data_IF_807399771012
#
_entry.id   IF_807399771012
#
_cell.length_a   1.000
_cell.length_b   1.000
_cell.length_c   1.000
_cell.angle_alpha   90.00
_cell.angle_beta   90.00
_cell.angle_gamma   90.00
#
_symmetry.space_group_name_H-M   'P 1'
#
loop_
_entity.id
_entity.type
_entity.pdbx_description
1 polymer ?
#
# COMPACT_ATOMS: atom_id res chain seq x y z
N UNK A 1 -6.87 3.00 -11.19
CA UNK A 1 -5.82 4.22 -12.03
C UNK A 1 -6.49 5.63 -12.24
N UNK A 2 -5.98 6.50 -11.98
CA UNK A 2 -6.55 7.64 -12.28
C UNK A 2 -6.92 8.25 -13.44
N UNK A 3 -8.29 8.87 -13.86
CA UNK A 3 -8.57 9.27 -15.43
C UNK A 3 -7.87 10.16 -16.09
N UNK A 4 -6.52 9.56 -16.08
CA UNK A 4 -5.20 10.16 -17.11
C UNK A 4 -4.07 9.67 -17.73
N UNK A 5 -4.36 8.44 -17.19
CA UNK A 5 -3.28 7.47 -18.01
C UNK A 5 -4.18 6.70 -19.19
N UNK A 6 -3.08 7.03 -20.35
CA UNK A 6 -3.71 6.71 -21.22
C UNK A 6 -2.11 6.09 -22.08
N UNK A 7 -2.69 5.34 -23.32
CA UNK A 7 -1.48 4.07 -23.83
C UNK A 7 -0.84 5.53 -24.40
N UNK A 8 0.64 4.95 -24.65
CA UNK A 8 1.74 6.06 -24.72
C UNK A 8 1.10 6.74 -26.89
N UNK A 9 0.85 5.79 -27.13
CA UNK A 9 0.03 5.71 -28.69
C UNK A 9 -0.67 7.41 -29.00
N UNK A 10 -1.61 7.90 -27.89
CA UNK A 10 -2.18 9.30 -27.66
C UNK A 10 -1.25 10.23 -27.30
N UNK A 11 -0.24 10.77 -27.35
CA UNK A 11 0.45 11.39 -26.41
C UNK A 11 1.70 11.54 -27.53
N UNK A 12 1.73 10.48 -28.23
CA UNK A 12 3.63 11.16 -29.46
C UNK A 12 3.03 11.10 -30.20
N UNK A 13 4.25 11.46 -30.89
CA UNK A 13 3.59 11.77 -32.61
C UNK A 13 3.51 10.29 -33.66
N UNK A 14 2.87 10.47 -34.82
CA UNK A 14 2.62 9.41 -35.61
C UNK A 14 4.01 8.71 -35.98
N UNK A 15 5.07 9.25 -36.12
CA UNK A 15 6.25 9.05 -36.30
C UNK A 15 7.18 8.30 -35.18
N UNK A 16 7.15 8.48 -33.92
CA UNK A 16 7.65 7.97 -32.61
C UNK A 16 6.85 6.45 -32.18
N UNK A 17 5.40 7.10 -32.83
CA UNK A 17 4.84 5.81 -32.41
C UNK A 17 4.94 4.77 -33.22
N UNK A 18 5.46 4.92 -34.59
CA UNK A 18 5.94 3.44 -35.71
C UNK A 18 6.96 3.04 -34.88
N UNK A 19 8.26 3.67 -34.34
CA UNK A 19 9.26 3.48 -33.48
C UNK A 19 9.02 2.76 -32.66
N UNK A 20 8.09 3.25 -31.35
CA UNK A 20 7.86 2.71 -30.34
C UNK A 20 7.23 1.50 -30.54
N UNK A 21 6.47 1.04 -31.63
CA UNK A 21 5.51 0.00 -31.92
C UNK A 21 6.68 -1.32 -32.86
N UNK A 22 7.71 -1.18 -33.26
CA UNK A 22 8.75 -2.02 -33.47
C UNK A 22 9.60 -1.98 -32.44
N UNK A 23 9.75 -1.18 -31.42
CA UNK A 23 11.03 -1.35 -30.69
C UNK A 23 10.62 -2.38 -29.57
N UNK A 24 9.42 -2.15 -29.29
CA UNK A 24 8.10 -2.83 -27.85
C UNK A 24 7.69 -3.90 -28.33
N UNK A 25 7.76 -3.99 -29.98
CA UNK A 25 7.13 -5.43 -30.43
C UNK A 25 5.57 -5.61 -29.70
N UNK A 26 5.77 -7.07 -29.24
CA UNK A 26 4.42 -7.34 -28.37
C UNK A 26 4.03 -6.76 -26.83
N UNK A 27 5.04 -6.13 -26.37
CA UNK A 27 4.81 -5.68 -25.27
C UNK A 27 4.36 -4.07 -25.36
N UNK A 28 4.30 -3.48 -26.44
CA UNK A 28 3.90 -2.06 -27.24
C UNK A 28 2.54 -1.81 -25.91
N UNK A 29 1.62 -2.53 -26.35
CA UNK A 29 -0.11 -2.37 -25.74
C UNK A 29 0.27 -2.52 -24.45
N UNK A 30 1.15 -2.04 -23.40
CA UNK A 30 1.42 -2.27 -22.52
C UNK A 30 1.98 -1.35 -21.97
N UNK A 31 2.64 -0.07 -22.61
CA UNK A 31 3.55 1.18 -22.47
C UNK A 31 2.47 1.95 -22.31
N UNK A 32 2.23 3.00 -21.69
CA UNK A 32 1.39 3.82 -21.11
C UNK A 32 1.96 5.10 -20.38
N UNK A 33 1.52 6.08 -20.69
CA UNK A 33 2.00 7.89 -20.57
C UNK A 33 2.23 8.23 -19.26
N UNK A 34 3.01 8.56 -18.66
CA UNK A 34 3.16 9.01 -17.47
C UNK A 34 2.58 10.83 -17.43
N UNK A 35 1.52 10.91 -16.97
CA UNK A 35 1.19 12.54 -17.14
C UNK A 35 1.90 13.31 -15.99
N UNK A 36 2.77 12.57 -15.33
CA UNK A 36 3.47 13.39 -14.10
C UNK A 36 4.68 13.80 -14.69
N UNK A 37 4.98 13.56 -16.08
CA UNK A 37 6.12 13.72 -16.92
C UNK A 37 7.59 13.19 -16.19
N UNK A 38 7.88 12.72 -15.02
CA UNK A 38 8.61 11.92 -14.79
C UNK A 38 8.56 10.53 -13.93
N UNK A 39 8.64 9.71 -14.37
CA UNK A 39 9.73 9.33 -15.84
C UNK A 39 8.52 9.10 -16.87
N UNK A 40 8.78 9.51 -17.97
CA UNK A 40 8.11 9.93 -18.84
C UNK A 40 6.62 8.65 -19.67
N UNK A 41 7.07 7.45 -19.08
CA UNK A 41 6.10 6.55 -19.79
C UNK A 41 6.60 5.42 -18.34
N UNK A 42 5.95 4.51 -18.51
CA UNK A 42 5.71 3.09 -17.85
C UNK A 42 5.20 1.90 -18.51
N UNK A 43 5.72 0.88 -18.54
CA UNK A 43 5.46 -0.77 -19.05
C UNK A 43 4.72 -1.18 -17.68
N UNK A 44 3.27 -1.33 -17.82
CA UNK A 44 2.21 -2.31 -17.09
C UNK A 44 1.84 -3.16 -17.54
N UNK A 45 1.73 -4.43 -17.37
CA UNK A 45 1.46 -5.67 -17.78
C UNK A 45 1.39 -6.60 -16.79
N UNK A 46 -0.18 -6.83 -15.49
CA UNK A 46 -0.67 -7.31 -14.19
C UNK A 46 0.00 -6.83 -13.10
N UNK A 47 1.25 -7.64 -12.51
CA UNK A 47 2.24 -7.16 -11.75
C UNK A 47 3.29 -6.28 -11.90
N UNK A 48 3.36 -6.59 -13.33
CA UNK A 48 4.90 -5.88 -13.45
C UNK A 48 4.28 -4.71 -14.11
N UNK A 49 5.59 -3.76 -13.46
CA UNK A 49 5.68 -2.28 -13.52
C UNK A 49 7.23 -1.95 -13.75
N UNK A 50 7.57 -1.51 -15.20
CA UNK A 50 8.48 -0.86 -15.40
C UNK A 50 8.87 0.50 -15.51
N UNK A 51 9.56 1.31 -14.84
CA UNK A 51 9.12 2.72 -15.25
C UNK A 51 9.92 3.17 -16.70
N UNK A 52 10.11 3.52 -17.39
CA UNK A 52 10.43 4.24 -18.71
C UNK A 52 10.80 5.47 -18.95
N UNK A 53 12.12 6.13 -18.53
CA UNK A 53 12.93 7.62 -18.12
C UNK A 53 12.73 8.28 -19.84
N UNK A 54 13.16 7.78 -20.75
CA UNK A 54 12.94 8.34 -21.99
C UNK A 54 12.67 7.25 -23.01
N UNK A 55 12.12 7.86 -24.25
CA UNK A 55 11.45 7.06 -25.38
C UNK A 55 12.35 6.99 -26.20
N UNK A 56 12.95 8.13 -26.64
CA UNK A 56 14.27 7.84 -27.81
C UNK A 56 15.47 6.87 -27.47
N UNK A 57 15.68 6.29 -29.12
CA UNK A 57 15.64 4.96 -29.29
C UNK A 57 17.45 4.94 -28.21
N UNK A 58 18.46 6.24 -28.21
CA UNK A 58 19.68 6.05 -27.79
C UNK A 58 19.26 5.81 -25.91
N UNK A 59 18.43 6.32 -25.45
CA UNK A 59 18.30 6.36 -24.01
C UNK A 59 17.19 4.86 -23.81
N UNK A 60 16.47 4.41 -24.59
CA UNK A 60 16.15 2.78 -24.40
C UNK A 60 17.14 1.87 -24.48
N UNK A 61 18.08 2.17 -25.60
CA UNK A 61 19.19 0.90 -25.68
C UNK A 61 19.87 1.04 -24.45
N UNK A 62 20.47 2.64 -24.29
CA UNK A 62 21.20 2.25 -22.48
C UNK A 62 20.65 1.82 -21.38
N UNK A 63 19.37 2.27 -21.27
CA UNK A 63 18.75 1.38 -19.79
C UNK A 63 18.64 0.08 -20.56
N UNK A 64 18.67 -0.55 -21.57
CA UNK A 64 18.36 -1.94 -21.95
C UNK A 64 16.52 -2.11 -21.32
N UNK A 65 15.76 -1.16 -21.88
CA UNK A 65 14.41 -1.18 -21.33
C UNK A 65 13.48 -2.48 -21.54
N UNK A 66 14.35 -3.02 -23.29
CA UNK A 66 13.52 -4.25 -23.24
C UNK A 66 13.41 -5.50 -22.98
N UNK A 67 14.76 -5.53 -22.16
CA UNK A 67 15.57 -6.99 -21.51
C UNK A 67 15.01 -6.28 -20.22
N UNK A 68 14.51 -5.79 -19.88
CA UNK A 68 14.35 -5.09 -18.22
C UNK A 68 12.93 -5.63 -17.82
N UNK A 69 12.17 -5.44 -19.32
CA UNK A 69 10.80 -5.98 -19.06
C UNK A 69 10.28 -6.94 -19.24
N UNK A 70 11.28 -7.63 -20.47
CA UNK A 70 11.27 -9.00 -20.51
C UNK A 70 11.79 -9.95 -19.06
N UNK A 71 13.32 -9.84 -18.40
CA UNK A 71 13.35 -10.14 -17.53
C UNK A 71 12.41 -9.93 -15.75
N UNK A 72 12.08 -9.16 -15.76
CA UNK A 72 10.64 -8.94 -14.76
C UNK A 72 9.90 -9.41 -15.24
N UNK A 73 9.31 -9.60 -16.17
CA UNK A 73 7.76 -10.35 -16.53
C UNK A 73 8.30 -11.66 -16.00
N UNK A 74 9.36 -12.58 -16.42
CA UNK A 74 9.98 -13.69 -16.37
C UNK A 74 9.96 -14.05 -14.90
N UNK A 75 10.57 -12.92 -14.07
CA UNK A 75 10.72 -13.26 -12.35
C UNK A 75 9.43 -13.18 -11.60
N UNK A 76 8.88 -12.48 -12.56
CA UNK A 76 6.66 -12.81 -11.54
C UNK A 76 5.84 -13.96 -12.06
N UNK A 77 6.62 -14.20 -13.43
CA UNK A 77 5.85 -15.78 -13.52
C UNK A 77 6.26 -16.61 -13.09
N UNK A 78 7.57 -16.73 -12.60
CA UNK A 78 8.23 -17.31 -12.10
C UNK A 78 7.33 -17.68 -10.65
N UNK A 79 7.55 -16.39 -9.84
CA UNK A 79 6.77 -16.16 -8.13
C UNK A 79 5.55 -16.95 -8.38
N UNK A 80 4.38 -16.03 -9.79
CA UNK A 80 3.18 -16.70 -10.03
C UNK A 80 2.63 -18.45 -10.05
N UNK A 81 3.82 -18.56 -10.68
CA UNK A 81 4.04 -20.20 -10.73
C UNK A 81 4.07 -20.89 -9.34
N UNK A 82 5.04 -20.19 -8.46
CA UNK A 82 4.71 -20.81 -6.92
C UNK A 82 4.03 -20.26 -6.17
N UNK A 83 2.88 -19.37 -6.22
CA UNK A 83 1.89 -19.05 -5.87
C UNK A 83 3.07 -17.83 -4.26
N UNK A 84 4.08 -17.28 -4.86
CA UNK A 84 4.95 -16.73 -3.99
C UNK A 84 4.43 -14.85 -4.86
N UNK A 85 3.22 -14.36 -4.37
CA UNK A 85 2.86 -13.08 -4.42
C UNK A 85 3.49 -11.75 -3.42
N UNK A 86 4.05 -12.63 -2.17
CA UNK A 86 4.92 -12.05 -1.15
C UNK A 86 6.01 -11.38 -1.61
N UNK A 87 6.68 -12.49 -2.91
CA UNK A 87 8.05 -11.77 -3.45
C UNK A 87 7.53 -10.93 -4.41
N UNK A 88 6.59 -10.85 -4.81
CA UNK A 88 5.96 -9.85 -5.98
C UNK A 88 5.76 -8.50 -5.49
N UNK A 89 4.93 -8.23 -4.60
CA UNK A 89 4.71 -7.25 -3.82
C UNK A 89 6.13 -6.60 -3.03
N UNK A 90 7.14 -7.53 -2.38
CA UNK A 90 8.10 -7.58 -2.21
C UNK A 90 9.25 -6.79 -2.77
N UNK A 91 9.27 -6.89 -4.30
CA UNK A 91 10.03 -6.42 -4.86
C UNK A 91 9.50 -5.00 -5.65
N UNK A 92 8.29 -5.02 -5.55
CA UNK A 92 7.55 -3.82 -5.78
C UNK A 92 7.83 -2.62 -5.42
N UNK A 93 7.44 -1.42 -6.09
CA UNK A 93 7.84 0.03 -5.67
C UNK A 93 6.65 0.61 -4.54
N UNK A 94 6.96 1.15 -3.23
CA UNK A 94 5.79 0.99 -2.23
C UNK A 94 4.76 2.04 -3.09
N UNK A 95 5.21 3.03 -3.89
CA UNK A 95 4.47 3.97 -4.18
C UNK A 95 3.09 3.49 -5.42
N UNK A 96 3.25 2.01 -5.68
CA UNK A 96 2.43 1.42 -6.72
C UNK A 96 2.07 0.12 -6.15
N UNK A 97 2.69 -0.63 -5.14
CA UNK A 97 2.06 -1.70 -4.04
C UNK A 97 0.95 -2.02 -3.96
N UNK A 98 -0.29 -0.76 -3.08
CA UNK A 98 -1.20 -0.69 -2.19
C UNK A 98 -2.28 -0.81 -3.62
N UNK A 99 -1.88 0.24 -4.59
CA UNK A 99 -2.85 -0.04 -5.78
C UNK A 99 -3.07 -0.79 -6.74
N UNK A 100 -1.26 -1.55 -6.80
CA UNK A 100 -1.68 -2.76 -7.58
C UNK A 100 -2.08 -3.91 -7.00
N UNK A 101 -2.27 -3.95 -5.87
CA UNK A 101 -2.60 -4.90 -4.69
C UNK A 101 -4.32 -4.46 -5.01
N UNK A 102 -4.86 -3.13 -4.55
CA UNK A 102 -6.39 -3.56 -4.58
C UNK A 102 -7.04 -3.80 -6.20
N UNK A 103 -5.96 -4.04 -7.01
CA UNK A 103 -6.81 -3.75 -8.29
C UNK A 103 -6.40 -5.37 -8.98
N UNK A 104 -5.32 -5.99 -8.52
CA UNK A 104 -5.17 -7.55 -8.71
C UNK A 104 -5.32 -8.63 -7.93
N UNK A 105 -6.08 -7.94 -6.78
CA UNK A 105 -6.21 -8.83 -5.77
C UNK A 105 -7.31 -10.57 -6.18
N UNK A 106 -7.74 -10.38 -7.00
CA UNK A 106 -8.61 -11.54 -7.19
C UNK A 106 -7.95 -12.07 -8.16
N UNK A 107 -6.64 -11.86 -8.68
CA UNK A 107 -5.51 -12.85 -9.12
C UNK A 107 -4.94 -13.55 -8.44
N UNK A 108 -5.08 -13.05 -7.10
CA UNK A 108 -3.95 -13.88 -6.16
C UNK A 108 -4.62 -15.25 -5.34
N UNK A 109 -4.50 -16.56 -5.19
CA UNK A 109 -5.37 -17.36 -4.16
C UNK A 109 -5.69 -16.76 -3.23
N UNK A 110 -7.09 -17.06 -2.66
CA UNK A 110 -7.70 -16.87 -1.94
C UNK A 110 -6.95 -16.67 -0.08
N UNK A 111 -6.13 -17.75 -0.17
CA UNK A 111 -5.72 -18.08 1.31
C UNK A 111 -4.40 -16.84 1.74
N UNK A 112 -3.79 -17.00 0.48
CA UNK A 112 -2.88 -15.39 0.74
C UNK A 112 -3.10 -14.12 0.80
N UNK A 113 -4.45 -13.84 0.12
CA UNK A 113 -4.41 -11.82 0.01
C UNK A 113 -4.41 -11.38 1.64
N UNK A 114 -4.95 -11.82 2.43
CA UNK A 114 -4.90 -11.64 3.47
C UNK A 114 -3.38 -10.55 4.53
N UNK A 115 -2.39 -11.77 4.20
CA UNK A 115 -1.13 -11.73 4.29
C UNK A 115 -0.32 -11.24 3.41
N UNK A 116 -0.49 -10.89 2.38
CA UNK A 116 -0.14 -9.51 1.59
C UNK A 116 -0.58 -8.62 1.49
N UNK A 117 -1.53 -8.33 1.95
CA UNK A 117 -2.40 -6.53 2.54
C UNK A 117 -1.37 -6.68 3.38
N UNK A 118 -1.49 -7.32 4.23
CA UNK A 118 -1.07 -6.82 5.28
C UNK A 118 0.44 -6.58 5.04
N UNK A 119 1.23 -7.38 4.63
CA UNK A 119 2.86 -6.82 3.97
C UNK A 119 3.06 -5.60 3.33
N UNK A 120 1.87 -5.01 2.10
CA UNK A 120 2.08 -4.46 1.82
C UNK A 120 1.75 -3.11 2.42
N UNK A 121 0.74 -2.66 3.40
CA UNK A 121 -0.09 -2.15 3.98
C UNK A 121 0.87 -1.63 4.85
N UNK A 122 1.80 -2.26 5.64
CA UNK A 122 2.45 -2.28 6.43
C UNK A 122 4.39 -1.30 6.04
N UNK A 123 4.57 -1.47 4.87
CA UNK A 123 5.50 -0.51 3.64
C UNK A 123 5.01 0.19 2.89
N UNK A 124 4.06 0.38 3.11
CA UNK A 124 3.43 1.65 1.95
C UNK A 124 3.09 3.15 2.35
N UNK A 125 3.13 4.35 2.02
CA UNK A 125 2.81 5.71 2.76
C UNK A 125 2.01 6.21 1.45
N UNK A 126 1.67 5.29 0.40
CA UNK A 126 0.90 6.05 -0.68
C UNK A 126 -0.37 5.03 -0.96
N UNK A 127 -1.24 6.11 -1.63
CA UNK A 127 -3.31 5.01 -2.17
C UNK A 127 -3.61 5.07 -1.29
N UNK A 128 -3.54 4.97 -0.28
CA UNK A 128 -4.25 4.38 1.43
C UNK A 128 -5.98 5.30 0.93
N UNK A 129 -6.24 5.92 -0.43
CA UNK A 129 -7.65 6.22 -0.79
C UNK A 129 -7.93 5.06 -1.07
N UNK A 130 -7.20 3.84 -2.11
CA UNK A 130 -7.68 2.57 -2.91
C UNK A 130 -8.54 1.85 -1.39
N UNK A 131 -8.17 1.83 -0.12
CA UNK A 131 -8.81 1.16 0.70
C UNK A 131 -9.96 1.59 1.41
N UNK A 132 -11.09 1.55 0.60
CA UNK A 132 -12.18 1.73 0.82
C UNK A 132 -12.92 1.12 1.68
N UNK A 133 -13.79 1.59 2.89
CA UNK A 133 -14.59 0.52 3.51
C UNK A 133 -15.09 -0.56 3.33
N UNK A 134 -15.47 -0.61 1.99
CA UNK A 134 -16.07 -2.20 1.19
C UNK A 134 -15.02 -2.78 1.02
N UNK A 135 -14.19 -2.09 0.44
CA UNK A 135 -12.75 -2.97 0.50
C UNK A 135 -12.13 -4.18 1.74
N UNK A 136 -12.26 -3.03 2.64
CA UNK A 136 -11.67 -3.29 3.93
C UNK A 136 -12.88 -4.80 4.29
N UNK A 137 -13.90 -4.09 3.95
CA UNK A 137 -15.21 -5.42 4.84
C UNK A 137 -14.81 -6.46 4.21
N UNK A 138 -14.95 -6.66 2.61
CA UNK A 138 -14.26 -7.95 1.81
C UNK A 138 -13.18 -8.35 2.28
N UNK A 139 -11.66 -7.99 2.48
CA UNK A 139 -10.86 -8.50 2.92
C UNK A 139 -10.81 -8.98 4.06
N UNK A 140 -11.82 -8.60 5.18
CA UNK A 140 -12.18 -9.08 6.79
C UNK A 140 -12.20 -10.35 6.75
N UNK A 141 -13.21 -10.99 5.28
CA UNK A 141 -13.50 -12.24 5.37
C UNK A 141 -12.66 -13.42 5.32
N UNK A 142 -10.99 -13.05 5.00
CA UNK A 142 -10.12 -13.61 4.46
C UNK A 142 -9.40 -13.97 5.70
N UNK A 143 -8.94 -13.12 6.95
CA UNK A 143 -8.33 -13.23 7.89
C UNK A 143 -8.84 -14.57 7.87
N UNK A 144 -9.79 -15.43 8.56
CA UNK A 144 -9.73 -17.00 8.54
C UNK A 144 -8.66 -17.92 7.85
N UNK A 145 -7.61 -17.02 6.96
CA UNK A 145 -7.02 -17.70 6.59
C UNK A 145 -5.75 -17.33 6.45
N UNK A 146 -5.58 -16.49 7.71
CA UNK A 146 -4.09 -15.97 8.30
C UNK A 146 -4.02 -16.74 9.67
N UNK A 147 -2.96 -17.61 9.62
CA UNK A 147 -2.17 -17.98 11.29
C UNK A 147 -1.54 -16.54 11.77
N UNK A 148 -0.76 -15.78 10.92
CA UNK A 148 -0.22 -14.88 11.21
C UNK A 148 -0.95 -13.70 12.04
N UNK A 149 -2.38 -13.43 11.45
CA UNK A 149 -3.15 -12.27 12.20
C UNK A 149 -3.88 -13.23 13.27
N UNK A 150 -4.05 -14.32 12.99
CA UNK A 150 -4.51 -15.24 14.08
C UNK A 150 -3.86 -14.89 15.71
N UNK A 151 -2.30 -15.27 15.55
CA UNK A 151 -1.43 -15.23 16.49
C UNK A 151 -1.30 -13.96 16.83
N UNK A 152 -1.42 -12.54 16.43
CA UNK A 152 -0.98 -11.33 16.69
C UNK A 152 -2.47 -11.06 17.15
N UNK A 153 -3.48 -11.64 16.87
CA UNK A 153 -4.85 -10.84 17.44
C UNK A 153 -4.20 -11.83 18.67
N UNK A 154 -4.25 -13.03 19.03
CA UNK A 154 -3.71 -13.29 20.47
C UNK A 154 -3.08 -12.74 21.23
N UNK A 155 -2.12 -11.81 20.71
CA UNK A 155 -0.72 -11.43 21.49
C UNK A 155 -1.89 -9.82 22.01
N UNK A 156 -2.48 -9.77 21.03
CA UNK A 156 -3.39 -8.01 21.40
C UNK A 156 -4.31 -8.75 22.66
N UNK A 157 -4.79 -9.82 22.77
CA UNK A 157 -6.05 -10.22 23.85
C UNK A 157 -5.07 -9.83 25.08
N UNK A 158 -3.76 -9.91 25.11
CA UNK A 158 -2.95 -9.93 26.70
C UNK A 158 -3.28 -8.57 27.15
N UNK A 159 -3.45 -7.18 26.26
CA UNK A 159 -3.74 -5.71 26.30
C UNK A 159 -5.26 -5.43 26.78
N UNK A 160 -5.88 -6.32 26.92
CA UNK A 160 -7.64 -6.48 26.72
C UNK A 160 -7.56 -6.21 28.74
N UNK A 161 -8.04 -4.97 28.97
CA UNK A 161 -8.54 -4.54 30.50
C UNK A 161 -9.96 -5.29 30.95
N UNK A 162 -10.04 -5.40 32.41
CA UNK A 162 -11.44 -6.18 32.61
C UNK A 162 -12.59 -5.52 32.41
N UNK A 163 -12.49 -4.52 31.18
CA UNK A 163 -14.21 -3.95 30.92
C UNK A 163 -13.94 -4.59 29.41
N UNK A 164 -13.38 -5.67 28.99
CA UNK A 164 -12.75 -5.77 27.58
C UNK A 164 -12.31 -5.06 26.69
N UNK A 165 -11.83 -4.34 26.37
CA UNK A 165 -11.67 -2.42 25.90
C UNK A 165 -9.98 -2.80 26.17
N UNK A 166 -9.00 -1.75 25.06
CA UNK A 166 -8.10 -1.87 24.99
C UNK A 166 -7.55 -0.24 24.83
N UNK A 167 -6.27 0.34 25.58
CA UNK A 167 -6.00 1.90 25.17
C UNK A 167 -5.25 2.06 24.27
N UNK A 168 -5.55 2.83 23.16
CA UNK A 168 -5.01 3.23 22.30
C UNK A 168 -4.52 4.15 22.17
N UNK A 169 -3.30 5.52 21.38
CA UNK A 169 -3.18 6.46 21.21
C UNK A 169 -3.30 6.78 19.46
N UNK A 170 -2.92 7.78 19.32
CA UNK A 170 -2.66 8.10 17.69
C UNK A 170 -2.03 9.81 18.09
N UNK A 171 -0.36 9.63 17.32
CA UNK A 171 -0.34 11.05 16.86
C UNK A 171 -0.46 12.07 15.83
N UNK A 172 -1.01 12.56 15.93
CA UNK A 172 -1.44 13.94 14.46
C UNK A 172 -0.55 15.14 13.95
N UNK A 173 -0.25 15.31 13.46
CA UNK A 173 0.54 16.56 13.02
C UNK A 173 -0.09 17.01 11.26
N UNK A 174 0.47 18.15 11.09
CA UNK A 174 -0.32 18.44 9.99
C UNK A 174 -0.13 17.81 8.74
N UNK A 175 0.26 16.77 8.49
CA UNK A 175 0.53 15.82 7.31
C UNK A 175 -0.08 14.74 7.87
N UNK A 176 -0.57 14.27 9.02
CA UNK A 176 -1.59 13.16 9.20
C UNK A 176 -2.56 12.88 8.63
N UNK A 177 -3.61 11.72 7.93
CA UNK A 177 -4.85 12.15 8.69
C UNK A 177 -5.45 12.58 9.65
N UNK A 178 -7.00 13.45 9.18
CA UNK A 178 -7.50 13.85 10.33
C UNK A 178 -8.06 12.89 10.65
N UNK A 179 -8.69 12.86 12.03
CA UNK A 179 -9.18 11.69 13.28
C UNK A 179 -10.53 11.09 12.64
N UNK A 180 -11.17 11.66 11.92
CA UNK A 180 -12.37 11.46 11.48
C UNK A 180 -12.16 9.91 10.40
N UNK A 181 -11.26 9.60 9.64
CA UNK A 181 -10.58 9.18 8.60
C UNK A 181 -9.54 8.29 9.01
N UNK A 182 -9.23 7.95 10.59
CA UNK A 182 -7.86 7.36 10.85
C UNK A 182 -8.31 6.27 11.68
N UNK A 183 -7.06 5.28 10.10
CA UNK A 183 -7.57 3.67 11.00
C UNK A 183 -6.41 3.11 12.00
N UNK A 184 -4.91 3.88 11.94
CA UNK A 184 -3.91 3.42 12.44
C UNK A 184 -3.83 4.17 14.08
N UNK A 185 -3.72 3.23 14.68
CA UNK A 185 -3.38 3.84 15.98
C UNK A 185 -2.30 2.83 17.03
N UNK A 186 -2.14 3.14 17.35
CA UNK A 186 -0.76 2.53 18.13
C UNK A 186 -1.74 1.74 19.97
N UNK A 187 -0.56 0.86 20.70
CA UNK A 187 -0.51 0.74 22.30
C UNK A 187 -0.11 1.56 22.72
N UNK A 188 1.41 2.04 21.93
CA UNK A 188 2.87 2.62 22.83
C UNK A 188 2.65 4.77 22.42
N UNK A 189 2.04 5.04 23.89
CA UNK A 189 2.02 6.79 23.84
C UNK A 189 2.93 7.24 23.45
N UNK A 190 4.39 7.10 23.08
CA UNK A 190 5.49 7.25 23.00
C UNK A 190 5.34 7.12 21.79
N UNK A 191 5.41 5.81 21.10
CA UNK A 191 5.00 6.15 19.49
C UNK A 191 4.25 6.99 18.55
N UNK A 192 2.98 7.47 19.59
CA UNK A 192 1.59 8.46 19.27
C UNK A 192 2.37 9.67 19.52
N UNK A 193 3.48 9.93 20.47
CA UNK A 193 3.94 11.50 20.63
C UNK A 193 5.14 11.73 19.77
N UNK A 194 6.24 10.76 19.07
CA UNK A 194 6.36 10.94 17.97
C UNK A 194 5.98 11.12 16.65
N UNK A 195 4.97 10.48 16.77
CA UNK A 195 4.14 11.11 15.48
C UNK A 195 3.29 11.88 15.20
N UNK A 196 2.95 13.11 16.46
CA UNK A 196 2.62 14.21 16.51
C UNK A 196 3.47 15.23 16.49
N UNK A 197 4.88 14.90 16.96
CA UNK A 197 5.91 16.14 16.86
C UNK A 197 6.70 15.54 15.56
N UNK A 198 7.08 14.63 15.33
CA UNK A 198 8.20 14.26 13.76
C UNK A 198 8.40 15.30 12.54
N UNK A 199 7.12 15.93 12.42
CA UNK A 199 6.45 17.28 11.23
C UNK A 199 6.69 18.21 11.81
N UNK A 200 6.46 18.47 13.36
CA UNK A 200 5.52 19.72 13.59
C UNK A 200 6.16 20.54 14.95
N UNK A 201 6.39 21.43 15.44
CA UNK A 201 6.60 21.65 16.71
C UNK A 201 5.68 21.80 17.51
N UNK A 202 4.77 21.60 17.28
CA UNK A 202 3.17 20.96 17.97
C UNK A 202 2.47 19.92 17.44
N UNK A 203 1.89 19.24 18.15
CA UNK A 203 0.99 18.49 17.77
C UNK A 203 -0.28 17.86 18.55
N UNK A 204 -1.36 16.73 18.45
CA UNK A 204 -1.79 16.11 19.22
C UNK A 204 -1.94 15.22 18.82
N UNK A 205 -1.85 14.47 20.38
CA UNK A 205 -2.11 13.04 20.87
C UNK A 205 -3.38 12.57 21.36
N UNK A 206 -4.10 11.83 20.69
CA UNK A 206 -5.50 11.31 21.00
C UNK A 206 -5.40 9.97 21.79
N UNK A 207 -5.95 9.88 22.72
CA UNK A 207 -6.41 8.50 23.38
C UNK A 207 -7.57 8.21 23.73
N UNK A 208 -7.98 6.64 23.41
CA UNK A 208 -9.52 6.47 23.49
C UNK A 208 -8.92 4.89 23.94
N UNK A 209 -10.37 4.39 24.67
CA UNK A 209 -10.61 2.72 24.64
C UNK A 209 -11.25 2.56 23.34
N UNK A 210 -11.16 1.54 22.84
CA UNK A 210 -11.84 0.54 22.12
C UNK A 210 -12.41 -1.42 22.27
N UNK A 211 -13.66 -1.66 22.27
CA UNK A 211 -13.70 -2.92 22.26
C UNK A 211 -12.86 -3.68 21.61
N UNK A 212 -12.23 -4.44 22.01
CA UNK A 212 -11.03 -5.60 21.56
C UNK A 212 -11.93 -6.62 20.45
N UNK A 213 -13.42 -6.61 20.21
CA UNK A 213 -13.85 -7.02 18.91
C UNK A 213 -14.27 -6.00 17.77
N UNK A 214 -13.93 -5.02 17.80
CA UNK A 214 -13.93 -3.95 17.35
C UNK A 214 -12.75 -2.83 16.73
N UNK A 215 -11.43 -4.33 16.62
CA UNK A 215 -10.18 -4.37 16.21
C UNK A 215 -10.30 -5.03 15.18
N UNK A 216 -9.97 -4.15 14.11
CA UNK A 216 -9.54 -5.07 12.66
C UNK A 216 -8.35 -5.94 12.39
N UNK A 217 -7.26 -5.11 13.08
CA UNK A 217 -5.65 -5.81 12.95
C UNK A 217 -4.83 -5.53 14.31
N UNK A 218 -4.09 -6.14 14.45
CA UNK A 218 -2.61 -5.66 15.06
C UNK A 218 -1.30 -5.84 14.26
N UNK A 219 -0.64 -5.25 14.22
CA UNK A 219 0.80 -5.21 13.18
C UNK A 219 1.59 -5.08 14.67
N UNK A 220 2.49 -5.36 15.43
CA UNK A 220 3.35 -5.19 16.61
C UNK A 220 4.67 -5.11 15.81
N UNK A 221 4.53 -5.17 14.16
CA UNK A 221 6.09 -4.89 13.47
C UNK A 221 6.67 -3.68 13.92
N UNK A 222 7.98 -3.20 13.92
CA UNK A 222 8.80 -1.82 13.74
C UNK A 222 8.80 -0.94 15.21
N UNK A 223 7.79 -1.90 16.28
CA UNK A 223 7.99 -1.41 17.77
C UNK A 223 7.01 -0.27 17.18
N UNK A 224 6.02 -0.55 16.16
CA UNK A 224 5.12 0.81 16.35
C UNK A 224 3.48 0.33 17.52
N UNK A 225 3.40 -1.21 17.74
CA UNK A 225 2.33 -2.01 18.15
C UNK A 225 0.95 -0.72 17.74
N UNK A 226 0.66 -1.11 15.91
CA UNK A 226 0.22 -1.09 15.41
C UNK A 226 -1.52 -1.38 15.42
N UNK A 227 -2.46 -0.43 15.87
CA UNK A 227 -3.55 -1.45 15.98
C UNK A 227 -4.50 -0.48 15.10
N UNK A 228 -5.10 -1.34 13.73
CA UNK A 228 -6.29 -0.81 13.06
C UNK A 228 -7.27 -0.85 13.35
N UNK A 229 -8.21 0.39 13.29
CA UNK A 229 -9.94 0.42 13.99
C UNK A 229 -10.62 1.20 12.63
N UNK A 230 -11.94 1.17 12.78
CA UNK A 230 -12.59 1.28 11.38
C UNK A 230 -13.03 2.74 12.53
N UNK A 231 -12.42 4.20 11.97
CA UNK A 231 -12.77 5.58 12.25
C UNK A 231 -13.90 5.71 12.80
N UNK A 232 -15.19 5.01 12.66
CA UNK A 232 -16.92 5.03 12.65
C UNK A 232 -16.64 4.43 14.24
N UNK A 233 -16.35 3.38 14.74
CA UNK A 233 -16.14 3.11 16.08
C UNK A 233 -15.19 3.63 17.05
N UNK A 234 -14.51 5.11 16.57
CA UNK A 234 -13.64 5.67 17.97
C UNK A 234 -14.95 6.74 18.21
N UNK A 235 -15.26 6.75 19.45
CA UNK A 235 -16.31 7.33 20.27
C UNK A 235 -15.31 7.45 21.25
N UNK A 236 -15.60 8.98 21.97
CA UNK A 236 -15.36 9.49 23.23
C UNK A 236 -13.36 9.09 23.28
N UNK A 237 -13.03 10.45 22.78
CA UNK A 237 -11.28 10.47 22.79
C UNK A 237 -11.00 11.65 23.42
N UNK A 238 -10.15 11.35 24.23
CA UNK A 238 -9.16 12.92 24.79
C UNK A 238 -8.38 13.16 23.98
N UNK A 239 -7.79 14.70 24.02
CA UNK A 239 -6.60 15.20 23.31
C UNK A 239 -5.90 15.74 23.90
N UNK A 240 -4.75 15.72 24.00
CA UNK A 240 -3.49 16.53 24.47
C UNK A 240 -2.49 16.90 23.14
N UNK A 241 -2.35 18.57 23.53
CA UNK A 241 -0.96 19.11 22.74
C UNK A 241 -0.33 18.83 23.49
N UNK A 242 0.74 18.51 22.72
CA UNK A 242 1.74 18.19 22.72
C UNK A 242 2.93 19.03 22.11
N UNK A 243 4.19 19.15 22.31
CA UNK A 243 5.20 19.61 21.83
C UNK A 243 6.55 18.64 22.00
N UNK A 244 7.84 19.00 20.78
CA UNK A 244 8.66 17.98 20.66
C UNK A 244 9.90 18.64 22.13
#
# INVERSE_FOLDING_TARGET
>A
MSSTVQHISNVVSPEENEFLKDYFGSHYSYIFHNPSGMPEAFYHKEFTWVDIWGLEKEFLDMSRTLELIQQTNQRIEKWKLKNDYLSIFSFMDKKIALQLFTHYVDLIPEPLQYDIFRDVYSKTEYNFHTLTSEFLEELSYLRKHSQKWHNQMKELKTFVDSDGCIAIYRGECTKSSPLNKAWSWTLSYQTALFFATRFSTEGIVYQTRIRYEDVYDYLPNRDEQEVLVDPNKIKNYSKKIVSA
#
